data_IF_453170187251
#
_entry.id   IF_453170187251
#
_cell.length_a   1.000
_cell.length_b   1.000
_cell.length_c   1.000
_cell.angle_alpha   90.00
_cell.angle_beta   90.00
_cell.angle_gamma   90.00
#
_symmetry.space_group_name_H-M   'P 1'
#
loop_
_entity.id
_entity.type
_entity.pdbx_description
1 polymer ?
#
# COMPACT_ATOMS: atom_id res chain seq x y z
N UNK A 1 -21.13 -5.30 0.97
CA UNK A 1 -21.16 -4.87 0.08
C UNK A 1 -22.23 -6.04 -0.55
N UNK A 2 -23.11 -6.08 -1.89
CA UNK A 2 -23.58 -6.47 -2.14
C UNK A 2 -22.76 -7.62 -3.47
N UNK A 3 -23.59 -9.07 -3.70
CA UNK A 3 -22.61 -9.72 -4.70
C UNK A 3 -22.30 -9.04 -6.52
N UNK A 4 -23.23 -8.28 -6.40
CA UNK A 4 -22.85 -6.79 -7.39
C UNK A 4 -22.24 -6.20 -7.32
N UNK A 5 -21.11 -5.98 -6.36
CA UNK A 5 -20.49 -4.98 -5.96
C UNK A 5 -19.47 -5.10 -5.67
N UNK A 6 -18.07 -4.59 -5.86
CA UNK A 6 -16.50 -4.34 -5.13
C UNK A 6 -16.35 -3.02 -4.57
N UNK A 7 -15.45 -3.27 -3.91
CA UNK A 7 -14.78 -2.13 -3.46
C UNK A 7 -13.40 -1.62 -3.88
N UNK A 8 -12.77 -0.81 -4.44
CA UNK A 8 -11.71 -0.69 -4.82
C UNK A 8 -10.56 0.62 -4.33
N UNK A 9 -9.64 0.51 -4.18
CA UNK A 9 -9.02 1.47 -3.01
C UNK A 9 -7.60 2.11 -4.07
N UNK A 10 -7.45 3.38 -3.88
CA UNK A 10 -6.24 3.87 -4.84
C UNK A 10 -4.95 3.89 -4.16
N UNK A 11 -3.92 3.76 -4.63
CA UNK A 11 -2.24 3.91 -3.99
C UNK A 11 -1.23 4.63 -5.53
N UNK A 12 -0.42 5.08 -4.94
CA UNK A 12 0.46 5.54 -5.53
C UNK A 12 1.66 4.86 -4.58
N UNK A 13 2.03 3.82 -6.40
CA UNK A 13 3.37 3.09 -5.99
C UNK A 13 4.51 3.53 -6.42
N UNK A 14 5.50 3.58 -5.72
CA UNK A 14 6.71 3.81 -5.75
C UNK A 14 7.94 2.82 -5.55
N UNK A 15 8.94 2.53 -5.59
CA UNK A 15 10.52 1.76 -5.72
C UNK A 15 11.25 2.37 -5.15
N UNK A 16 11.36 2.10 -3.25
CA UNK A 16 12.57 2.46 -2.80
C UNK A 16 13.77 1.44 -3.08
N UNK A 17 15.16 2.05 -2.55
CA UNK A 17 16.16 1.39 -2.45
C UNK A 17 17.11 1.79 -0.78
N UNK A 18 17.80 -0.19 -0.72
CA UNK A 18 18.14 0.23 0.50
C UNK A 18 19.34 -0.78 0.38
N UNK A 19 20.55 -0.77 0.68
CA UNK A 19 21.81 -1.05 0.61
C UNK A 19 22.31 -1.16 2.33
N UNK A 20 23.39 -2.10 2.48
CA UNK A 20 23.96 -2.28 3.37
C UNK A 20 25.11 -1.11 3.44
N UNK A 21 26.19 -0.88 2.55
CA UNK A 21 27.39 0.18 2.05
C UNK A 21 27.07 1.95 2.34
N UNK A 22 25.53 2.05 1.36
CA UNK A 22 24.91 3.58 1.49
C UNK A 22 23.97 3.63 1.79
N UNK A 23 23.73 4.66 2.88
CA UNK A 23 22.15 5.01 3.26
C UNK A 23 21.13 5.63 2.36
N UNK A 24 21.43 5.83 0.72
CA UNK A 24 20.78 6.77 0.02
C UNK A 24 20.85 6.28 -1.13
N UNK A 25 20.77 4.85 -1.73
CA UNK A 25 20.79 4.22 -2.57
C UNK A 25 19.82 4.77 -3.65
N UNK A 26 20.12 4.78 -4.90
CA UNK A 26 19.33 5.36 -6.32
C UNK A 26 17.92 4.37 -6.17
N UNK A 27 17.06 4.45 -6.27
CA UNK A 27 15.61 4.03 -6.67
C UNK A 27 15.27 4.00 -8.08
N UNK A 28 15.24 2.38 -8.30
CA UNK A 28 14.68 2.45 -9.90
C UNK A 28 13.33 2.77 -10.14
N UNK A 29 12.85 2.86 -11.58
CA UNK A 29 11.65 2.87 -11.77
C UNK A 29 10.36 1.70 -11.36
N UNK A 30 9.34 2.19 -11.70
CA UNK A 30 8.10 1.36 -11.59
C UNK A 30 8.35 0.18 -12.42
N UNK A 31 8.36 1.10 -13.75
CA UNK A 31 8.23 -0.28 -14.93
C UNK A 31 9.49 -0.69 -14.83
N UNK A 32 10.86 -0.27 -14.96
CA UNK A 32 11.48 -1.44 -14.24
C UNK A 32 11.61 -2.59 -13.67
N UNK A 33 11.14 -2.19 -12.40
CA UNK A 33 10.85 -3.03 -11.53
C UNK A 33 9.77 -4.01 -12.11
N UNK A 34 8.88 -4.18 -12.75
CA UNK A 34 7.83 -4.41 -12.98
C UNK A 34 8.34 -5.16 -14.42
N UNK A 35 9.45 -5.29 -14.80
CA UNK A 35 10.25 -5.92 -16.11
C UNK A 35 10.89 -6.69 -15.40
N UNK A 36 11.72 -6.54 -14.41
CA UNK A 36 12.17 -7.42 -13.03
C UNK A 36 11.44 -8.54 -13.04
N UNK A 37 10.13 -8.22 -12.63
CA UNK A 37 8.95 -9.33 -12.01
C UNK A 37 8.34 -10.00 -12.62
N UNK A 38 8.36 -9.88 -14.46
CA UNK A 38 8.21 -10.01 -15.58
C UNK A 38 8.97 -11.69 -15.90
N UNK A 39 10.33 -11.61 -15.34
CA UNK A 39 11.25 -13.03 -15.31
C UNK A 39 10.97 -14.35 -14.36
N UNK A 40 10.05 -13.17 -13.44
CA UNK A 40 9.65 -14.96 -12.30
C UNK A 40 8.26 -15.22 -13.24
N UNK A 41 8.58 -17.07 -13.02
CA UNK A 41 7.16 -17.57 -13.54
C UNK A 41 6.03 -17.25 -12.77
N UNK A 42 4.66 -17.11 -13.49
CA UNK A 42 3.68 -16.76 -12.58
C UNK A 42 3.27 -18.46 -12.27
N UNK A 43 2.35 -17.84 -10.96
CA UNK A 43 2.16 -19.20 -9.70
C UNK A 43 3.10 -19.36 -9.18
N UNK A 44 4.48 -18.81 -8.83
CA UNK A 44 5.36 -19.13 -7.76
C UNK A 44 4.45 -18.67 -6.63
N UNK A 45 4.74 -19.78 -5.57
CA UNK A 45 4.13 -19.86 -4.06
C UNK A 45 4.70 -19.25 -3.11
N UNK A 46 4.80 -18.13 -2.93
CA UNK A 46 5.26 -17.60 -1.36
C UNK A 46 4.85 -18.31 -0.19
N UNK A 47 4.91 -19.14 0.52
CA UNK A 47 4.58 -20.08 1.52
C UNK A 47 4.78 -19.18 3.05
N UNK A 48 4.28 -19.43 3.95
CA UNK A 48 4.09 -18.77 4.94
C UNK A 48 3.58 -19.13 6.22
N UNK A 49 3.85 -20.22 7.21
CA UNK A 49 3.04 -20.95 7.54
C UNK A 49 1.99 -21.62 6.98
N UNK A 50 0.96 -20.97 7.60
CA UNK A 50 -0.76 -21.60 6.79
C UNK A 50 -1.01 -20.87 5.62
N UNK A 51 -0.73 -19.79 5.13
CA UNK A 51 -0.58 -19.01 3.95
C UNK A 51 -0.13 -19.24 2.89
N UNK A 52 -0.35 -19.56 1.54
CA UNK A 52 0.46 -19.69 0.48
C UNK A 52 0.09 -18.08 -0.33
N UNK A 53 0.87 -17.27 -0.83
CA UNK A 53 0.95 -16.44 -1.89
C UNK A 53 1.10 -16.20 -2.91
N UNK A 54 0.58 -15.76 -4.12
CA UNK A 54 0.96 -16.39 -5.50
C UNK A 54 0.34 -15.48 -6.38
N UNK A 55 0.79 -14.99 -7.80
CA UNK A 55 0.51 -14.41 -8.60
C UNK A 55 -0.06 -15.15 -10.27
N UNK A 56 -1.21 -14.85 -9.98
CA UNK A 56 -1.96 -15.69 -11.23
C UNK A 56 -2.25 -15.15 -12.48
N UNK A 57 -2.55 -14.02 -12.12
CA UNK A 57 -1.96 -13.49 -13.76
C UNK A 57 -1.56 -12.47 -13.91
N UNK A 58 -0.60 -12.17 -15.04
CA UNK A 58 -0.03 -10.74 -14.83
C UNK A 58 -0.26 -10.98 -16.64
N UNK A 59 -0.32 -9.24 -17.01
CA UNK A 59 -0.68 -8.84 -18.37
C UNK A 59 0.06 -7.25 -18.21
N UNK A 60 0.81 -6.87 -19.44
CA UNK A 60 1.05 -5.33 -19.49
C UNK A 60 0.92 -5.26 -20.89
N UNK A 61 0.22 -4.45 -21.12
CA UNK A 61 -0.30 -2.97 -22.49
C UNK A 61 -0.33 -2.01 -22.07
N UNK A 62 0.55 -1.64 -23.17
CA UNK A 62 1.00 0.15 -23.26
C UNK A 62 1.65 0.07 -21.90
N UNK A 63 0.87 1.29 -21.36
CA UNK A 63 1.35 1.56 -19.97
C UNK A 63 0.57 1.24 -18.90
N UNK A 64 -0.47 -0.09 -18.75
CA UNK A 64 -1.11 -0.90 -17.74
C UNK A 64 -0.96 -1.95 -17.58
N UNK A 65 -0.41 -2.13 -16.46
CA UNK A 65 0.19 -3.47 -15.91
C UNK A 65 -1.15 -3.68 -14.81
N UNK A 66 -1.99 -5.28 -15.62
CA UNK A 66 -3.03 -5.82 -15.11
C UNK A 66 -2.51 -7.05 -13.95
N UNK A 67 -2.73 -7.38 -13.09
CA UNK A 67 -2.57 -8.78 -12.11
C UNK A 67 -3.64 -9.33 -11.02
N UNK A 68 -3.22 -10.57 -10.98
CA UNK A 68 -4.15 -10.93 -10.27
C UNK A 68 -3.11 -11.56 -9.16
N UNK A 69 -3.41 -11.38 -7.88
CA UNK A 69 -3.16 -11.91 -6.34
C UNK A 69 -3.79 -12.94 -6.07
N UNK A 70 -3.59 -13.99 -5.88
CA UNK A 70 -4.18 -15.02 -4.75
C UNK A 70 -3.33 -15.24 -3.58
N UNK A 71 -4.33 -15.85 -2.25
CA UNK A 71 -3.95 -16.03 -1.07
C UNK A 71 -4.58 -17.19 -1.02
N UNK A 72 -4.31 -18.23 -0.65
CA UNK A 72 -4.81 -19.21 0.11
C UNK A 72 -4.12 -19.83 1.64
N UNK A 73 -5.44 -20.06 2.56
CA UNK A 73 -5.01 -19.69 3.76
C UNK A 73 -5.76 -21.45 4.76
N UNK A 74 -4.75 -21.94 4.95
CA UNK A 74 -5.16 -22.95 5.80
C UNK A 74 -5.61 -22.88 6.89
N UNK A 75 -5.10 -21.57 8.27
CA UNK A 75 -5.79 -21.71 9.35
C UNK A 75 -7.08 -20.73 9.70
N UNK A 76 -7.75 -20.45 8.90
CA UNK A 76 -9.04 -19.75 8.50
C UNK A 76 -10.01 -21.29 8.77
N UNK A 77 -11.02 -20.73 9.73
CA UNK A 77 -11.92 -22.23 10.07
C UNK A 77 -12.91 -22.07 8.74
N UNK A 78 -13.47 -23.76 8.23
CA UNK A 78 -14.03 -24.14 7.43
C UNK A 78 -15.53 -22.94 7.60
N UNK A 79 -16.10 -22.23 6.14
CA UNK A 79 -16.92 -21.83 5.90
C UNK A 79 -17.78 -22.61 6.71
N UNK A 80 -19.06 -21.72 7.30
CA UNK A 80 -20.36 -22.16 7.74
C UNK A 80 -21.74 -21.59 6.55
N UNK A 81 -22.54 -22.00 6.15
CA UNK A 81 -23.07 -21.81 5.21
C UNK A 81 -25.01 -21.99 5.83
N UNK A 82 -25.65 -21.16 6.47
CA UNK A 82 -26.83 -21.37 7.38
C UNK A 82 -27.94 -20.72 6.49
N UNK A 83 -28.80 -21.43 6.32
CA UNK A 83 -30.46 -21.34 6.27
C UNK A 83 -31.36 -21.22 7.68
N UNK A 84 -31.40 -19.59 8.22
CA UNK A 84 -31.99 -20.02 9.43
C UNK A 84 -33.66 -20.17 9.50
N UNK A 85 -33.97 -19.38 8.36
CA UNK A 85 -36.11 -19.89 7.91
C UNK A 85 -36.09 -21.68 8.50
N UNK A 86 -34.73 -22.65 7.88
CA UNK A 86 -35.28 -23.82 8.00
C UNK A 86 -34.21 -24.55 8.80
N UNK A 87 -34.04 -23.60 10.22
CA UNK A 87 -32.66 -23.95 10.95
C UNK A 87 -31.86 -24.84 10.44
N UNK A 88 -30.93 -25.14 8.72
CA UNK A 88 -30.13 -25.91 8.32
C UNK A 88 -29.04 -24.93 8.47
N UNK A 89 -27.97 -25.86 8.75
CA UNK A 89 -26.47 -25.65 8.21
C UNK A 89 -25.55 -26.49 7.80
N UNK A 90 -24.97 -25.81 6.75
CA UNK A 90 -23.70 -27.02 6.06
C UNK A 90 -22.39 -25.88 6.46
N UNK A 91 -21.63 -27.04 6.59
CA UNK A 91 -20.32 -27.03 6.75
C UNK A 91 -19.90 -27.35 5.35
N UNK A 92 -18.65 -26.63 4.53
CA UNK A 92 -17.71 -26.69 4.20
C UNK A 92 -16.47 -26.92 4.02
N UNK A 93 -16.60 -28.39 4.19
CA UNK A 93 -14.61 -29.08 5.06
C UNK A 93 -13.85 -28.62 4.03
N UNK A 94 -12.79 -28.34 4.70
CA UNK A 94 -11.42 -28.29 3.82
C UNK A 94 -10.90 -29.06 4.10
N UNK A 95 -10.13 -30.19 3.05
CA UNK A 95 -9.10 -31.16 3.29
C UNK A 95 -7.77 -30.31 3.80
N UNK A 96 -6.54 -31.20 4.34
CA UNK A 96 -5.54 -30.88 4.90
C UNK A 96 -4.64 -29.70 3.91
N UNK A 97 -5.15 -30.51 2.54
CA UNK A 97 -4.28 -29.25 1.68
C UNK A 97 -5.17 -28.41 1.11
N UNK A 98 -6.28 -27.80 1.54
CA UNK A 98 -6.92 -26.91 1.05
C UNK A 98 -6.89 -25.59 2.16
N UNK A 99 -6.45 -24.68 1.82
CA UNK A 99 -6.50 -23.32 2.00
C UNK A 99 -8.08 -22.47 1.72
N UNK A 100 -8.75 -21.45 2.45
CA UNK A 100 -9.48 -20.63 2.14
C UNK A 100 -8.89 -20.14 0.89
N UNK A 101 -9.72 -19.56 0.12
CA UNK A 101 -9.29 -18.60 -1.23
C UNK A 101 -8.95 -17.37 -1.45
N UNK A 102 -8.64 -16.45 -1.75
CA UNK A 102 -8.90 -14.80 -1.44
C UNK A 102 -8.27 -14.58 -2.87
N UNK A 103 -9.11 -13.72 -3.51
CA UNK A 103 -8.08 -12.55 -4.79
C UNK A 103 -8.20 -11.48 -5.23
N UNK A 104 -7.38 -10.94 -5.06
CA UNK A 104 -7.68 -9.45 -5.53
C UNK A 104 -7.09 -8.93 -6.92
N UNK A 105 -8.08 -8.28 -7.63
CA UNK A 105 -7.45 -7.60 -9.30
C UNK A 105 -6.70 -6.54 -9.02
N UNK A 106 -5.74 -6.35 -9.46
CA UNK A 106 -4.83 -5.20 -9.57
C UNK A 106 -4.69 -4.80 -10.91
N UNK A 107 -4.55 -3.22 -11.05
CA UNK A 107 -4.50 -2.41 -12.02
C UNK A 107 -3.43 -1.19 -11.73
N UNK A 108 -1.90 -1.20 -12.76
CA UNK A 108 -1.45 -0.08 -12.32
C UNK A 108 -1.00 0.65 -14.03
N UNK A 109 -1.08 2.26 -13.93
CA UNK A 109 -1.07 2.59 -14.75
C UNK A 109 0.32 3.34 -14.30
N UNK A 110 1.63 3.31 -15.66
CA UNK A 110 3.12 3.33 -15.59
C UNK A 110 2.59 5.26 -15.51
N UNK A 111 3.90 5.91 -15.06
CA UNK A 111 3.78 7.28 -15.34
C UNK A 111 4.29 7.43 -16.40
N UNK A 112 4.23 8.82 -17.14
CA UNK A 112 5.07 8.69 -18.66
C UNK A 112 6.53 9.37 -18.00
N UNK A 113 6.62 9.64 -16.98
CA UNK A 113 8.07 9.87 -16.39
C UNK A 113 8.42 8.85 -15.49
N UNK A 114 9.65 8.46 -15.55
CA UNK A 114 10.38 7.26 -14.40
C UNK A 114 10.73 7.19 -13.82
N UNK A 115 10.19 8.80 -12.40
CA UNK A 115 10.90 9.20 -11.34
C UNK A 115 9.50 9.53 -10.33
N UNK A 116 8.19 9.83 -11.14
CA UNK A 116 7.00 10.11 -10.58
C UNK A 116 6.39 8.17 -10.27
N UNK A 117 5.64 8.51 -9.39
CA UNK A 117 4.91 7.21 -8.86
C UNK A 117 4.16 6.87 -9.44
N UNK A 118 3.79 5.38 -9.83
CA UNK A 118 2.50 4.76 -10.32
C UNK A 118 1.41 5.00 -9.87
N UNK A 119 0.61 5.34 -10.67
CA UNK A 119 -1.35 5.20 -10.05
C UNK A 119 -1.78 3.78 -9.92
N UNK A 120 -2.22 3.08 -9.03
CA UNK A 120 -2.78 1.69 -8.45
C UNK A 120 -4.09 2.02 -8.00
N UNK A 121 -4.53 0.73 -9.02
CA UNK A 121 -6.02 0.58 -8.17
C UNK A 121 -5.97 -1.40 -7.66
N UNK A 122 -6.60 -1.54 -6.08
CA UNK A 122 -6.42 -2.46 -6.01
C UNK A 122 -7.88 -2.70 -5.43
N UNK A 123 -8.21 -4.04 -5.74
CA UNK A 123 -9.30 -4.69 -5.62
C UNK A 123 -9.39 -4.66 -3.59
N UNK A 124 -10.36 -4.57 -3.17
CA UNK A 124 -10.32 -4.87 -1.40
C UNK A 124 -10.96 -6.24 -1.56
N UNK A 125 -10.25 -7.10 -1.05
CA UNK A 125 -10.67 -8.68 -0.15
C UNK A 125 -10.23 -8.76 0.82
N UNK A 126 -11.21 -9.21 1.75
CA UNK A 126 -10.51 -9.63 2.89
C UNK A 126 -9.62 -10.56 2.80
N UNK A 127 -9.05 -10.78 4.04
CA UNK A 127 -7.36 -11.82 3.75
C UNK A 127 -6.74 -10.91 3.30
N UNK A 128 -6.79 -10.09 1.84
CA UNK A 128 -5.62 -9.37 0.84
C UNK A 128 -5.27 -8.22 1.26
N UNK A 129 -4.54 -7.91 2.51
CA UNK A 129 -3.92 -6.62 2.74
C UNK A 129 -3.07 -5.73 1.66
N UNK A 130 -2.71 -4.37 1.50
CA UNK A 130 -1.81 -3.93 0.80
C UNK A 130 -0.58 -4.67 1.49
N UNK A 131 -0.07 -4.71 2.48
CA UNK A 131 1.10 -4.99 3.45
C UNK A 131 1.18 -6.55 2.51
N UNK A 132 0.26 -7.83 2.67
CA UNK A 132 0.12 -8.60 2.23
C UNK A 132 0.66 -8.58 0.78
N UNK A 133 -0.13 -8.05 -0.06
CA UNK A 133 0.73 -7.74 -1.94
C UNK A 133 1.80 -7.00 -1.58
N UNK A 134 1.83 -6.17 -0.66
CA UNK A 134 3.51 -5.47 -0.89
C UNK A 134 4.73 -6.67 -0.93
N UNK A 135 4.25 -7.35 0.17
CA UNK A 135 5.40 -8.52 0.63
C UNK A 135 5.78 -9.59 -0.29
N UNK A 136 4.35 -9.89 -1.36
CA UNK A 136 4.16 -10.77 -2.16
C UNK A 136 5.04 -10.29 -3.11
N UNK A 137 5.14 -8.91 -3.55
CA UNK A 137 5.87 -7.88 -5.00
C UNK A 137 7.38 -8.16 -4.22
N UNK A 138 7.92 -7.70 -3.39
CA UNK A 138 9.10 -7.39 -2.45
C UNK A 138 9.62 -8.81 -2.95
N UNK A 139 9.04 -9.72 -2.20
CA UNK A 139 9.76 -11.59 -2.67
C UNK A 139 9.92 -11.68 -3.77
N UNK A 140 9.08 -11.32 -5.19
CA UNK A 140 9.20 -11.85 -6.72
C UNK A 140 10.39 -10.91 -6.75
N UNK A 141 10.03 -9.66 -6.42
CA UNK A 141 12.17 -8.27 -6.92
C UNK A 141 12.58 -9.12 -6.33
N UNK A 142 12.90 -9.17 -5.51
CA UNK A 142 14.28 -9.93 -4.65
C UNK A 142 14.44 -11.24 -5.32
N UNK A 143 13.30 -12.21 -6.08
CA UNK A 143 13.85 -13.60 -6.53
C UNK A 143 14.69 -13.22 -7.71
N UNK A 144 14.27 -12.37 -8.71
CA UNK A 144 14.24 -11.45 -9.68
C UNK A 144 15.92 -11.16 -9.49
N UNK A 145 16.62 -11.15 -8.68
CA UNK A 145 17.98 -10.59 -8.56
C UNK A 145 18.86 -11.95 -8.45
N UNK A 146 18.02 -13.21 -8.31
CA UNK A 146 19.14 -14.41 -8.86
C UNK A 146 19.00 -14.46 -10.18
N UNK A 147 17.97 -14.18 -10.70
CA UNK A 147 18.20 -14.31 -12.43
C UNK A 147 18.86 -12.84 -12.99
N UNK A 148 18.43 -12.10 -12.89
CA UNK A 148 19.45 -10.78 -12.75
C UNK A 148 20.46 -10.09 -12.16
N UNK A 149 21.41 -10.89 -11.23
CA UNK A 149 21.90 -10.31 -10.17
C UNK A 149 22.58 -8.78 -10.04
N UNK A 150 22.97 -8.45 -11.88
CA UNK A 150 23.52 -6.77 -12.15
C UNK A 150 22.68 -5.74 -12.33
N UNK A 151 21.49 -5.86 -12.16
CA UNK A 151 20.29 -4.94 -12.03
C UNK A 151 20.30 -4.36 -10.57
N UNK A 152 20.63 -5.23 -9.91
CA UNK A 152 20.95 -5.11 -8.25
C UNK A 152 22.00 -4.29 -8.01
N UNK A 153 22.84 -4.23 -8.71
CA UNK A 153 24.32 -3.44 -8.39
C UNK A 153 24.15 -2.28 -8.58
N UNK A 154 24.64 -1.40 -8.15
CA UNK A 154 25.26 -0.01 -8.40
C UNK A 154 26.65 0.28 -8.17
N UNK A 155 27.03 1.58 -8.85
CA UNK A 155 28.27 1.89 -8.86
C UNK A 155 28.46 2.54 -7.66
N UNK A 156 29.89 2.05 -7.49
CA UNK A 156 29.86 2.88 -5.89
C UNK A 156 30.68 4.43 -6.15
N UNK A 157 29.69 5.54 -5.21
CA UNK A 157 29.54 6.97 -5.82
C UNK A 157 31.22 7.22 -5.80
N UNK A 158 32.20 7.26 -5.15
CA UNK A 158 33.48 7.50 -4.49
C UNK A 158 34.70 6.88 -6.35
N UNK A 159 34.31 6.43 -6.74
CA UNK A 159 34.96 5.98 -8.31
C UNK A 159 35.90 4.86 -7.81
N UNK A 160 35.42 4.58 -6.58
CA UNK A 160 36.71 3.39 -6.71
C UNK A 160 36.98 2.07 -7.39
N UNK A 161 37.67 1.46 -7.47
CA UNK A 161 38.14 0.34 -8.52
C UNK A 161 38.06 -1.01 -7.76
N UNK A 162 37.74 -1.94 -8.32
CA UNK A 162 38.20 -3.30 -7.92
C UNK A 162 40.00 -3.55 -7.98
N UNK A 163 40.55 -5.06 -7.75
CA UNK A 163 41.81 -5.65 -7.41
C UNK A 163 41.70 -5.68 -9.18
N UNK A 164 40.63 -5.65 -10.59
CA UNK A 164 40.81 -5.78 -11.87
C UNK A 164 40.43 -4.94 -12.44
N UNK A 165 40.79 -3.68 -11.58
CA UNK A 165 40.25 -2.45 -12.57
C UNK A 165 39.10 -1.96 -12.90
N UNK A 166 37.91 -2.58 -12.56
CA UNK A 166 37.04 -2.53 -12.79
C UNK A 166 36.05 -1.21 -11.67
N UNK A 167 35.21 -0.68 -11.93
CA UNK A 167 34.19 -0.31 -11.62
C UNK A 167 33.87 -0.78 -10.02
N UNK A 168 33.84 -0.32 -8.88
CA UNK A 168 33.53 -1.02 -7.54
C UNK A 168 32.13 -0.51 -7.68
N UNK A 169 31.51 -1.83 -7.19
CA UNK A 169 30.03 -1.96 -7.68
C UNK A 169 29.14 -2.13 -5.98
N UNK A 170 28.22 -2.23 -5.73
CA UNK A 170 27.53 -2.51 -4.10
C UNK A 170 26.00 -3.04 -4.83
N UNK A 171 25.86 -3.77 -3.56
CA UNK A 171 24.57 -4.58 -3.54
C UNK A 171 23.31 -3.61 -2.91
N UNK A 172 22.19 -3.65 -3.62
CA UNK A 172 20.74 -2.91 -3.69
C UNK A 172 19.76 -3.51 -3.69
N UNK A 173 18.85 -3.50 -2.61
CA UNK A 173 17.65 -4.41 -2.44
C UNK A 173 16.19 -3.32 -2.89
N UNK A 174 15.83 -3.52 -4.01
CA UNK A 174 14.49 -3.01 -3.97
C UNK A 174 13.19 -3.32 -3.33
N UNK A 175 12.81 -2.32 -3.45
CA UNK A 175 11.07 -2.89 -2.33
C UNK A 175 10.10 -2.05 -2.86
N UNK A 176 9.08 -2.15 -3.23
CA UNK A 176 7.80 -1.75 -3.73
C UNK A 176 7.46 -0.82 -2.35
N UNK A 177 6.46 0.30 -2.34
CA UNK A 177 6.41 1.28 -1.27
C UNK A 177 4.88 1.62 -1.83
N UNK A 178 3.89 1.58 -1.04
CA UNK A 178 2.29 1.63 -1.40
C UNK A 178 1.91 2.93 -0.54
N UNK A 179 2.00 4.13 -1.37
CA UNK A 179 1.24 5.49 -0.58
C UNK A 179 -0.51 5.31 -0.40
N UNK A 180 -1.44 5.25 -0.11
CA UNK A 180 -2.87 5.81 -0.18
C UNK A 180 -2.80 6.96 -1.11
N UNK A 181 -3.98 6.83 -2.03
CA UNK A 181 -4.18 8.21 -2.81
C UNK A 181 -5.05 8.94 -2.19
N UNK A 182 -4.28 10.03 -1.87
CA UNK A 182 -5.21 10.93 -0.91
C UNK A 182 -6.68 11.17 -1.56
N UNK A 183 -8.09 11.03 -0.85
CA UNK A 183 -9.10 11.71 -1.71
C UNK A 183 -9.32 13.25 -1.77
N UNK A 184 -10.01 13.78 -3.07
CA UNK A 184 -10.40 14.99 -2.98
C UNK A 184 -10.95 15.46 -2.19
N UNK A 185 -11.65 14.98 -1.59
CA UNK A 185 -12.32 15.25 -0.44
C UNK A 185 -11.93 15.63 1.00
N UNK A 186 -10.67 15.04 1.02
CA UNK A 186 -9.85 15.13 2.04
C UNK A 186 -8.92 16.24 2.28
N UNK A 187 -8.72 16.82 0.46
CA UNK A 187 -7.43 17.65 -0.07
C UNK A 187 -8.72 18.85 0.39
N UNK A 188 -9.77 19.36 -0.28
CA UNK A 188 -11.31 20.03 0.25
C UNK A 188 -10.92 20.46 1.49
N UNK A 189 -11.55 19.32 2.22
CA UNK A 189 -11.78 19.44 3.88
C UNK A 189 -10.34 19.92 4.57
N UNK A 190 -8.95 19.62 3.93
CA UNK A 190 -7.71 20.10 5.22
C UNK A 190 -7.30 21.89 4.18
N UNK A 191 -8.09 21.79 3.00
CA UNK A 191 -7.80 23.19 2.20
C UNK A 191 -8.45 24.28 3.11
N UNK A 192 -9.82 24.02 2.77
CA UNK A 192 -11.11 25.00 3.14
C UNK A 192 -11.51 24.46 4.85
N UNK A 193 -11.66 23.46 5.03
CA UNK A 193 -11.69 23.58 6.32
C UNK A 193 -11.09 23.84 7.77
N UNK A 194 -11.55 24.35 8.86
CA UNK A 194 -11.14 24.69 10.24
C UNK A 194 -9.91 23.43 11.10
N UNK A 195 -8.98 24.04 11.31
CA UNK A 195 -7.95 22.62 11.76
C UNK A 195 -7.93 23.46 13.04
N UNK A 196 -7.97 22.01 14.09
CA UNK A 196 -8.34 22.50 15.33
C UNK A 196 -7.16 21.94 15.93
N UNK A 197 -6.63 21.22 15.56
CA UNK A 197 -4.80 20.55 15.94
C UNK A 197 -4.22 20.12 15.24
N UNK A 198 -3.31 19.85 15.68
CA UNK A 198 -2.64 19.00 14.47
C UNK A 198 -1.38 18.12 15.96
N UNK A 199 -1.53 17.01 15.93
CA UNK A 199 -0.84 16.39 16.78
C UNK A 199 0.41 15.10 16.21
N UNK A 200 1.66 15.55 17.03
CA UNK A 200 2.66 14.67 16.76
C UNK A 200 2.93 13.44 16.77
N UNK A 201 2.68 12.58 17.06
CA UNK A 201 3.31 10.97 18.00
C UNK A 201 4.05 10.48 18.11
N UNK A 202 5.25 10.19 19.13
CA UNK A 202 6.21 9.49 18.99
C UNK A 202 6.15 8.23 19.73
N UNK A 203 6.56 7.00 19.49
CA UNK A 203 6.79 5.67 20.48
C UNK A 203 8.06 5.44 20.73
N UNK A 204 9.08 6.55 20.41
CA UNK A 204 10.04 5.91 20.73
C UNK A 204 11.32 5.61 22.53
N UNK A 205 10.23 5.79 22.65
CA UNK A 205 10.51 6.04 24.27
C UNK A 205 9.48 4.95 25.00
N UNK A 206 8.89 4.26 24.70
CA UNK A 206 7.20 3.64 24.95
C UNK A 206 8.52 2.14 26.06
N UNK A 207 7.89 1.99 27.03
CA UNK A 207 8.22 0.83 28.05
C UNK A 207 9.05 1.47 28.77
N UNK A 208 9.66 2.76 28.57
CA UNK A 208 10.64 3.18 29.14
C UNK A 208 9.67 3.17 30.92
N UNK A 209 10.62 3.04 31.91
CA UNK A 209 10.39 3.19 33.40
C UNK A 209 10.35 4.77 33.64
N UNK A 210 9.01 5.34 33.75
CA UNK A 210 9.09 7.03 34.28
C UNK A 210 9.03 7.08 35.83
N UNK A 211 9.00 5.82 36.49
CA UNK A 211 8.95 6.28 37.84
C UNK A 211 10.32 5.02 38.41
N UNK A 212 10.93 5.58 39.59
CA UNK A 212 11.81 4.72 40.13
C UNK A 212 11.87 3.45 40.20
N UNK A 213 10.58 2.92 40.52
CA UNK A 213 9.75 1.22 40.59
C UNK A 213 9.64 0.42 39.60
N UNK A 214 9.39 1.37 38.37
CA UNK A 214 8.88 0.88 37.09
C UNK A 214 7.78 0.41 37.26
N UNK A 215 6.76 0.99 38.29
CA UNK A 215 5.26 0.71 38.08
C UNK A 215 4.73 1.43 36.93
N UNK A 216 5.01 2.93 36.52
CA UNK A 216 4.84 3.40 35.25
C UNK A 216 5.23 3.38 34.66
N UNK A 217 4.95 3.49 33.33
CA UNK A 217 5.58 3.22 32.04
C UNK A 217 5.07 4.08 31.05
N UNK A 218 5.96 4.82 30.30
CA UNK A 218 5.94 5.91 29.45
C UNK A 218 4.96 4.83 27.97
N UNK A 219 4.12 5.40 27.75
CA UNK A 219 2.98 5.17 26.52
C UNK A 219 3.42 5.74 25.18
N UNK A 220 3.40 7.13 25.09
CA UNK A 220 3.75 7.52 24.01
C UNK A 220 4.09 8.97 24.16
N UNK A 221 4.93 9.86 23.63
CA UNK A 221 4.72 11.28 23.86
C UNK A 221 3.66 12.29 22.49
N UNK A 222 3.12 13.00 22.80
CA UNK A 222 2.36 13.83 21.89
C UNK A 222 2.60 14.87 21.85
N UNK A 223 3.64 15.55 20.88
CA UNK A 223 3.20 16.97 20.55
C UNK A 223 2.00 18.39 20.22
N UNK A 224 1.20 18.49 20.44
CA UNK A 224 0.19 19.33 20.09
C UNK A 224 0.27 20.65 19.63
N UNK A 225 0.03 20.92 18.16
CA UNK A 225 0.49 22.06 17.37
C UNK A 225 -0.85 22.85 16.57
N UNK A 226 -0.46 23.77 16.82
CA UNK A 226 -1.78 25.15 16.08
C UNK A 226 -1.16 25.48 15.20
N UNK A 227 -2.28 25.96 13.98
CA UNK A 227 -1.99 27.18 13.16
C UNK A 227 -2.31 28.20 13.55
N UNK A 228 -0.88 29.27 13.48
CA UNK A 228 -0.95 30.32 13.45
C UNK A 228 -1.91 31.12 12.87
N UNK A 229 -2.87 31.98 13.39
CA UNK A 229 -4.04 32.25 12.06
C UNK A 229 -4.89 31.74 11.76
N UNK A 230 -6.37 31.47 12.65
CA UNK A 230 -7.80 30.75 12.24
C UNK A 230 -8.06 32.19 11.40
N UNK A 231 -7.79 33.05 10.78
CA UNK A 231 -8.37 34.07 10.25
C UNK A 231 -7.65 34.14 8.53
N UNK A 232 -6.86 34.11 8.19
CA UNK A 232 -6.24 34.44 7.12
C UNK A 232 -6.58 32.76 6.40
N UNK A 233 -7.11 32.93 5.03
CA UNK A 233 -7.09 31.55 4.45
C UNK A 233 -6.05 31.03 3.32
N UNK A 234 -4.86 30.75 4.19
CA UNK A 234 -4.01 29.93 4.27
C UNK A 234 -3.84 28.89 2.86
N UNK A 235 -3.18 29.39 1.83
CA UNK A 235 -3.10 28.89 0.49
C UNK A 235 -2.95 27.53 0.72
N UNK A 236 -3.40 26.38 0.47
CA UNK A 236 -2.67 24.78 0.25
C UNK A 236 -2.25 24.43 1.71
N UNK A 237 -3.54 24.62 2.15
CA UNK A 237 -3.04 24.17 3.53
C UNK A 237 -2.38 22.65 4.02
N UNK A 238 -3.11 21.88 3.13
CA UNK A 238 -2.71 20.39 2.63
C UNK A 238 -1.44 19.96 2.66
N UNK A 239 -0.70 20.95 1.16
CA UNK A 239 0.45 20.64 1.13
C UNK A 239 1.77 21.15 2.25
N UNK A 240 1.25 22.32 3.03
CA UNK A 240 2.29 22.39 3.97
C UNK A 240 2.14 21.73 5.30
N UNK A 241 1.06 20.75 4.98
CA UNK A 241 0.78 20.04 6.40
C UNK A 241 1.65 18.75 6.56
N UNK A 242 1.41 18.25 5.00
CA UNK A 242 1.86 17.30 4.43
C UNK A 242 3.82 17.58 4.56
N UNK A 243 4.19 18.18 3.84
CA UNK A 243 5.57 18.85 4.29
C UNK A 243 6.18 18.77 5.55
N UNK A 244 4.99 19.25 6.47
CA UNK A 244 5.64 19.28 8.01
C UNK A 244 6.48 17.78 8.83
N UNK A 245 4.71 17.23 7.87
CA UNK A 245 4.93 15.06 8.22
C UNK A 245 6.56 14.81 8.13
N UNK A 246 6.49 15.08 6.75
CA UNK A 246 7.82 14.61 5.77
C UNK A 246 8.68 15.06 6.31
N UNK A 247 9.07 16.41 7.30
CA UNK A 247 10.18 16.66 7.22
C UNK A 247 10.31 16.12 8.79
N UNK A 248 9.19 16.08 9.72
CA UNK A 248 9.35 15.45 11.21
C UNK A 248 9.61 13.63 11.05
N UNK A 249 9.22 13.22 10.41
CA UNK A 249 9.17 11.50 9.89
C UNK A 249 10.53 10.79 10.61
N UNK A 250 11.17 11.46 11.30
CA UNK A 250 12.32 10.72 11.97
C UNK A 250 12.19 10.86 13.35
N UNK A 251 11.49 12.05 13.84
CA UNK A 251 11.81 11.96 15.00
C UNK A 251 9.69 11.85 15.56
N UNK A 252 9.09 11.47 14.96
CA UNK A 252 7.28 11.21 15.41
C UNK A 252 6.86 10.30 14.24
N UNK A 253 6.20 8.76 15.07
CA UNK A 253 6.20 7.84 14.35
C UNK A 253 4.53 8.11 13.43
N UNK A 254 3.37 9.01 14.28
CA UNK A 254 2.33 9.34 13.77
C UNK A 254 1.97 10.46 13.82
N UNK A 255 1.11 11.11 12.99
CA UNK A 255 0.13 12.58 13.14
C UNK A 255 -0.94 12.23 12.92
N UNK A 256 -1.61 13.44 13.70
CA UNK A 256 -3.31 13.85 14.14
C UNK A 256 -3.68 14.52 13.92
N UNK A 257 -4.83 14.84 12.64
CA UNK A 257 -5.41 16.06 12.48
C UNK A 257 -6.61 16.03 12.51
N UNK A 258 -7.07 16.73 13.92
CA UNK A 258 -8.54 17.46 14.01
C UNK A 258 -8.76 18.31 13.17
N UNK A 259 -10.03 18.40 12.54
CA UNK A 259 -10.38 19.81 11.96
C UNK A 259 -12.22 19.60 12.04
N UNK A 260 -12.40 20.48 11.76
CA UNK A 260 -13.92 21.16 11.24
C UNK A 260 -14.16 20.93 9.73
N UNK A 261 -15.14 20.38 8.80
CA UNK A 261 -14.90 20.34 7.30
C UNK A 261 -16.11 21.54 7.12
N UNK A 262 -15.94 22.18 6.20
CA UNK A 262 -16.88 23.27 5.53
C UNK A 262 -18.70 23.25 5.99
N UNK A 263 -19.29 22.09 5.79
CA UNK A 263 -20.26 21.64 6.41
C UNK A 263 -20.49 21.70 7.95
N UNK A 264 -19.32 21.62 8.68
CA UNK A 264 -19.43 21.48 10.53
C UNK A 264 -19.23 20.48 10.72
N UNK A 265 -19.23 19.25 9.89
CA UNK A 265 -18.98 17.94 10.65
C UNK A 265 -17.12 18.15 11.51
N UNK A 266 -17.21 17.00 12.38
CA UNK A 266 -15.80 16.73 12.84
C UNK A 266 -15.16 15.56 12.54
N UNK A 267 -14.34 16.20 11.94
CA UNK A 267 -12.88 14.66 11.64
C UNK A 267 -11.83 14.82 12.01
N UNK A 268 -11.35 13.06 12.46
CA UNK A 268 -10.25 13.47 13.02
C UNK A 268 -9.61 12.44 11.81
N UNK A 269 -8.18 12.54 11.20
CA UNK A 269 -7.47 12.33 10.02
C UNK A 269 -6.05 11.58 10.94
N UNK A 270 -5.89 10.47 10.91
CA UNK A 270 -4.16 10.15 11.66
C UNK A 270 -3.70 9.93 10.04
N UNK A 271 -2.11 9.73 10.64
CA UNK A 271 -1.52 10.25 9.59
C UNK A 271 -0.37 9.20 10.26
N UNK A 272 0.69 8.14 9.47
CA UNK A 272 1.92 7.47 9.82
C UNK A 272 2.92 8.96 8.98
N UNK A 273 3.61 9.42 9.76
CA UNK A 273 4.91 10.47 9.51
C UNK A 273 5.96 10.20 8.98
N UNK A 274 6.04 9.20 8.87
CA UNK A 274 6.96 8.13 7.61
C UNK A 274 6.50 7.94 6.37
N UNK A 275 5.32 7.45 5.87
CA UNK A 275 4.65 7.13 4.96
C UNK A 275 3.71 8.35 4.70
N UNK A 276 3.07 9.38 5.49
CA UNK A 276 2.26 10.06 5.18
C UNK A 276 0.55 9.62 5.26
N UNK A 277 0.82 8.33 5.36
CA UNK A 277 -0.54 7.49 5.06
C UNK A 277 -1.78 7.72 6.25
N UNK A 278 -2.99 7.74 5.84
CA UNK A 278 -4.34 7.47 6.52
C UNK A 278 -5.14 6.17 6.04
N UNK A 279 -4.94 4.71 6.50
CA UNK A 279 -6.17 4.13 5.94
C UNK A 279 -7.04 4.42 5.75
N UNK A 280 -7.30 5.53 6.61
CA UNK A 280 -8.83 6.02 6.58
C UNK A 280 -9.57 6.69 5.54
N UNK A 281 -8.44 7.96 4.77
CA UNK A 281 -8.60 8.64 3.61
C UNK A 281 -7.68 8.05 2.14
N UNK A 282 -7.55 6.66 2.41
CA UNK A 282 -7.34 6.39 0.76
C UNK A 282 -8.48 6.52 0.31
N UNK A 283 -8.59 7.03 -1.21
CA UNK A 283 -9.69 6.91 -1.91
C UNK A 283 -9.98 5.90 -2.30
N UNK A 284 -11.31 5.89 -2.26
CA UNK A 284 -12.33 4.31 -2.33
C UNK A 284 -13.44 4.88 -3.45
N UNK A 285 -13.45 3.51 -4.31
CA UNK A 285 -14.38 3.82 -5.71
C UNK A 285 -15.18 2.33 -5.13
N UNK A 286 -16.46 2.42 -5.85
CA UNK A 286 -17.86 1.29 -5.83
C UNK A 286 -17.19 1.09 -7.02
N UNK A 287 -17.45 -0.31 -7.48
CA UNK A 287 -17.79 -0.74 -8.70
C UNK A 287 -19.19 -1.31 -8.40
N UNK A 288 -19.85 -1.36 -9.10
CA UNK A 288 -21.49 -1.36 -8.75
C UNK A 288 -22.10 -1.78 -10.34
N UNK A 289 -23.06 -1.62 -10.46
CA UNK A 289 -23.70 -2.51 -11.69
C UNK A 289 -23.09 -3.60 -12.81
N UNK A 290 -22.78 -5.19 -12.00
CA UNK A 290 -22.16 -5.99 -12.89
C UNK A 290 -23.76 -6.92 -12.89
N UNK A 291 -24.03 -6.91 -13.83
CA UNK A 291 -25.12 -8.07 -14.24
C UNK A 291 -25.25 -9.23 -14.04
N UNK A 292 -24.02 -9.94 -13.13
CA UNK A 292 -23.91 -11.21 -12.34
C UNK A 292 -24.09 -10.99 -11.22
N UNK A 293 -23.69 -12.30 -10.62
CA UNK A 293 -23.29 -12.54 -9.13
C UNK A 293 -21.50 -12.56 -9.27
N UNK A 294 -21.07 -11.73 -8.62
CA UNK A 294 -19.16 -11.72 -8.39
C UNK A 294 -19.18 -13.14 -7.23
N UNK A 295 -17.68 -13.79 -7.98
CA UNK A 295 -17.26 -14.55 -6.97
C UNK A 295 -16.41 -14.56 -6.12
N UNK A 296 -16.06 -14.95 -4.67
CA UNK A 296 -15.62 -14.17 -3.58
C UNK A 296 -14.05 -14.74 -4.18
N UNK A 297 -13.59 -14.95 -5.22
CA UNK A 297 -12.04 -15.38 -5.44
C UNK A 297 -12.10 -16.09 -6.59
N UNK A 298 -11.12 -15.93 -7.60
CA UNK A 298 -10.85 -15.97 -8.92
C UNK A 298 -9.80 -16.62 -9.27
N UNK A 299 -9.50 -17.92 -10.44
CA UNK A 299 -8.44 -18.86 -10.58
C UNK A 299 -7.87 -17.53 -11.38
N UNK A 300 -8.66 -16.73 -12.08
CA UNK A 300 -8.30 -16.27 -13.84
C UNK A 300 -9.13 -14.79 -13.23
N UNK A 301 -8.59 -13.75 -13.64
CA UNK A 301 -9.14 -12.33 -13.62
C UNK A 301 -10.52 -12.13 -14.47
N UNK A 302 -11.48 -11.64 -13.70
CA UNK A 302 -12.67 -11.37 -14.09
C UNK A 302 -12.63 -9.88 -14.75
N UNK A 303 -12.64 -10.30 -16.27
CA UNK A 303 -12.93 -8.91 -17.16
C UNK A 303 -13.27 -7.43 -17.10
N UNK A 304 -14.28 -7.69 -16.37
CA UNK A 304 -15.33 -7.28 -16.30
C UNK A 304 -14.86 -5.93 -15.07
N UNK A 305 -14.38 -6.67 -14.34
CA UNK A 305 -13.50 -6.04 -12.86
C UNK A 305 -12.45 -5.37 -13.55
N UNK A 306 -11.73 -5.73 -13.99
CA UNK A 306 -10.71 -5.26 -15.02
C UNK A 306 -11.19 -3.93 -15.51
N UNK A 307 -11.88 -4.39 -16.16
CA UNK A 307 -11.97 -2.56 -18.08
C UNK A 307 -12.77 -2.02 -16.68
N UNK A 308 -13.49 -1.97 -15.56
CA UNK A 308 -13.79 -0.95 -15.15
C UNK A 308 -12.86 -0.52 -14.08
N UNK A 309 -12.23 -1.35 -13.52
CA UNK A 309 -10.79 -0.64 -13.07
C UNK A 309 -9.26 0.51 -14.21
N UNK A 310 -9.62 -0.21 -15.02
CA UNK A 310 -9.12 0.40 -16.12
C UNK A 310 -9.64 1.69 -16.43
N UNK A 311 -10.71 1.84 -16.33
CA UNK A 311 -11.71 2.81 -17.04
C UNK A 311 -11.29 3.85 -15.99
N UNK A 312 -11.01 3.40 -14.74
CA UNK A 312 -11.35 4.34 -13.31
C UNK A 312 -9.79 5.04 -13.46
N UNK A 313 -8.91 4.09 -14.17
CA UNK A 313 -7.30 4.75 -13.90
C UNK A 313 -7.17 5.28 -14.96
N UNK A 314 -7.98 5.99 -16.24
CA UNK A 314 -8.14 6.75 -17.37
C UNK A 314 -8.84 8.32 -16.88
N UNK A 315 -10.01 8.18 -15.97
CA UNK A 315 -10.51 9.11 -15.36
C UNK A 315 -9.58 9.61 -14.26
N UNK A 316 -8.82 9.28 -13.87
CA UNK A 316 -7.94 9.96 -12.32
C UNK A 316 -6.69 10.40 -13.36
N UNK A 317 -6.24 10.20 -14.44
CA UNK A 317 -5.21 10.85 -15.05
C UNK A 317 -5.57 12.11 -15.74
N UNK A 318 -6.39 12.56 -16.25
CA UNK A 318 -7.03 13.51 -16.59
C UNK A 318 -7.47 14.78 -15.95
N UNK A 319 -7.40 14.68 -14.53
CA UNK A 319 -7.28 15.81 -13.58
C UNK A 319 -6.08 16.10 -12.89
#
# INVERSE_FOLDING_TARGET
MKKTERLVSYYDLSISAKSKTFKCPKPISVREAFELIKLIPLGKVLAKGNESLYMSYFEWTDDIISILINKSDKGISDPIFTIPKENKRRTAEKTEEEGQDFSSHIVIKLPNKDIDPALVIIEQCHGLSVSTIKELLNNIINDAKKISPDKFKQMHPDGSVDNDGNPQKYDVIFKSEFDGHISNELKDDLNHGKIRSIELITDKDQNTDFDEEGYVKEKCKTLVLTLKDNENNIANKYARIVKLFKKEKNNYSHARIKLKTQSGLDRTVNMNTADGLVQHYVKKEKLDNFNYNLKSSYDKPDKSILDKMKKLLLLEHND
#
